data_IF_727516682085
#
_entry.id   IF_727516682085
#
_cell.length_a   1.000
_cell.length_b   1.000
_cell.length_c   1.000
_cell.angle_alpha   90.00
_cell.angle_beta   90.00
_cell.angle_gamma   90.00
#
_symmetry.space_group_name_H-M   'P 1'
#
loop_
_entity.id
_entity.type
_entity.pdbx_description
1 polymer ?
#
# COMPACT_ATOMS: atom_id res chain seq x y z
N UNK A 1 10.28 25.42 -9.99
CA UNK A 1 11.04 25.35 -9.08
C UNK A 1 12.40 25.81 -10.00
N UNK A 2 12.60 24.64 -11.18
CA UNK A 2 14.18 24.84 -12.18
C UNK A 2 14.69 26.87 -11.58
N UNK A 3 13.82 27.39 -11.36
CA UNK A 3 14.82 29.19 -11.26
C UNK A 3 15.55 29.09 -9.53
N UNK A 4 14.84 28.48 -8.69
CA UNK A 4 15.31 28.39 -7.73
C UNK A 4 16.33 27.40 -7.36
N UNK A 5 16.17 26.07 -7.95
CA UNK A 5 17.50 25.01 -8.34
C UNK A 5 18.85 26.06 -8.84
N UNK A 6 18.80 26.86 -10.17
CA UNK A 6 19.58 27.64 -10.67
C UNK A 6 19.89 29.16 -9.51
N UNK A 7 19.36 29.48 -8.65
CA UNK A 7 19.58 30.45 -8.04
C UNK A 7 20.66 29.95 -6.48
N UNK A 8 20.15 28.25 -6.46
CA UNK A 8 21.08 27.64 -5.43
C UNK A 8 22.20 27.19 -6.06
N UNK A 9 22.34 27.00 -7.12
CA UNK A 9 23.75 26.66 -7.85
C UNK A 9 24.57 28.02 -8.23
N UNK A 10 23.69 28.91 -8.39
CA UNK A 10 24.56 30.22 -8.65
C UNK A 10 24.82 30.38 -6.96
N UNK A 11 24.04 30.68 -6.10
CA UNK A 11 24.62 30.57 -4.92
C UNK A 11 26.01 29.89 -4.43
N UNK A 12 25.80 28.54 -5.18
CA UNK A 12 27.00 27.36 -4.68
C UNK A 12 28.10 27.83 -5.99
N UNK A 13 28.29 28.61 -6.67
CA UNK A 13 29.24 29.23 -7.47
C UNK A 13 29.92 30.29 -6.62
N UNK A 14 29.22 31.59 -6.34
CA UNK A 14 29.65 32.57 -5.68
C UNK A 14 30.42 32.30 -4.25
N UNK A 15 29.55 31.00 -3.57
CA UNK A 15 30.21 30.60 -1.91
C UNK A 15 31.79 30.15 -2.40
N UNK A 16 32.03 29.13 -2.81
CA UNK A 16 33.16 28.85 -3.16
C UNK A 16 34.05 29.64 -3.93
N UNK A 17 33.62 30.52 -4.20
CA UNK A 17 34.40 31.43 -5.35
C UNK A 17 34.98 32.31 -4.05
N UNK A 18 34.38 33.33 -3.15
CA UNK A 18 34.39 33.40 -2.02
C UNK A 18 35.72 33.43 -1.07
N UNK A 19 35.08 31.76 -1.34
CA UNK A 19 36.02 30.97 -0.04
C UNK A 19 37.44 30.43 -0.59
N UNK A 20 37.85 30.90 -1.80
CA UNK A 20 38.92 29.78 -2.48
C UNK A 20 39.58 29.38 -2.14
N UNK A 21 40.50 30.33 -1.20
CA UNK A 21 41.91 30.47 -0.01
C UNK A 21 41.36 29.35 1.23
N UNK A 22 40.00 29.03 1.58
CA UNK A 22 39.94 27.88 2.50
C UNK A 22 39.56 26.67 1.73
N UNK A 23 39.64 26.26 0.39
CA UNK A 23 39.43 24.92 -0.17
C UNK A 23 40.17 23.71 0.44
N UNK A 24 41.52 24.26 0.69
CA UNK A 24 42.32 23.10 1.98
C UNK A 24 42.64 22.50 2.30
N UNK A 25 40.92 23.37 3.87
CA UNK A 25 41.66 23.85 4.63
C UNK A 25 40.44 22.07 5.45
N UNK A 26 41.44 21.31 6.59
CA UNK A 26 41.07 20.25 6.54
C UNK A 26 39.97 20.07 7.30
N UNK A 27 38.78 19.90 6.94
CA UNK A 27 36.96 19.34 8.01
C UNK A 27 37.02 17.98 7.46
N UNK A 28 37.05 17.76 8.97
CA UNK A 28 36.88 16.19 9.71
C UNK A 28 35.64 15.71 9.68
N UNK A 29 34.97 15.43 8.08
CA UNK A 29 33.81 14.92 7.63
C UNK A 29 33.61 13.10 6.88
N UNK A 30 35.25 12.63 7.20
CA UNK A 30 35.34 11.59 6.56
C UNK A 30 35.55 10.42 7.96
N UNK A 31 34.53 9.42 7.61
CA UNK A 31 35.02 8.74 8.86
C UNK A 31 35.61 7.22 8.39
N UNK A 32 36.11 7.50 9.38
CA UNK A 32 37.41 5.42 9.07
C UNK A 32 37.05 4.73 10.44
N UNK A 33 38.68 4.78 11.47
CA UNK A 33 38.39 4.17 13.11
C UNK A 33 38.20 5.83 13.44
N UNK A 34 38.15 6.56 13.11
CA UNK A 34 37.63 8.08 14.08
C UNK A 34 37.37 9.11 12.70
N UNK A 35 37.01 10.48 12.56
CA UNK A 35 36.69 11.39 11.89
C UNK A 35 38.54 11.90 11.51
N UNK A 36 38.45 12.37 9.92
CA UNK A 36 39.40 12.46 9.24
C UNK A 36 39.27 13.56 8.60
N UNK A 37 40.06 15.02 7.87
CA UNK A 37 40.07 15.61 6.95
C UNK A 37 40.88 15.09 6.09
N UNK A 38 41.01 15.41 4.33
CA UNK A 38 41.81 15.23 3.82
C UNK A 38 41.84 16.55 3.04
N UNK A 39 43.65 17.33 2.72
CA UNK A 39 44.13 18.20 1.88
C UNK A 39 43.86 17.99 0.55
N UNK A 40 43.40 16.53 -0.03
CA UNK A 40 43.53 16.62 -1.48
C UNK A 40 42.03 16.32 -2.09
N UNK A 41 41.13 15.57 -1.06
CA UNK A 41 39.69 15.47 -1.68
C UNK A 41 39.01 16.84 -1.18
N UNK A 42 39.48 17.47 -0.01
CA UNK A 42 38.30 18.56 0.01
C UNK A 42 38.27 19.74 -1.21
N UNK A 43 39.37 20.17 -1.48
CA UNK A 43 40.06 20.77 -2.62
C UNK A 43 39.23 20.08 -3.95
N UNK A 44 39.46 18.86 -4.32
CA UNK A 44 38.69 18.40 -5.72
C UNK A 44 37.49 18.47 -5.52
N UNK A 45 36.67 17.98 -4.31
CA UNK A 45 35.28 18.20 -4.40
C UNK A 45 34.93 19.66 -4.47
N UNK A 46 35.46 20.85 -3.86
CA UNK A 46 35.27 22.02 -4.24
C UNK A 46 35.25 22.58 -5.18
N UNK A 47 36.56 21.87 -6.32
CA UNK A 47 37.25 22.47 -7.77
C UNK A 47 35.63 21.83 -8.60
N UNK A 48 35.46 20.73 -7.95
CA UNK A 48 34.45 19.85 -8.93
C UNK A 48 33.24 20.87 -9.51
N UNK A 49 32.52 20.60 -8.01
CA UNK A 49 31.33 21.98 -7.94
C UNK A 49 31.07 23.04 -8.41
N UNK A 50 32.50 23.97 -8.15
CA UNK A 50 32.59 25.38 -8.56
C UNK A 50 32.13 25.07 -10.39
N UNK A 51 33.41 24.01 -10.64
CA UNK A 51 33.55 24.02 -12.54
C UNK A 51 31.94 23.33 -12.57
N UNK A 52 31.78 22.73 -12.02
CA UNK A 52 30.21 22.43 -12.76
C UNK A 52 29.42 23.42 -12.27
N UNK A 53 28.83 23.88 -11.30
CA UNK A 53 28.12 25.33 -11.28
C UNK A 53 28.85 26.40 -12.28
N UNK A 54 29.60 26.51 -13.06
CA UNK A 54 30.23 27.52 -14.28
C UNK A 54 29.46 26.95 -15.58
N UNK A 55 29.68 25.48 -15.76
CA UNK A 55 29.46 24.58 -16.99
C UNK A 55 27.79 24.94 -16.90
N UNK A 56 27.35 25.03 -15.85
CA UNK A 56 25.64 24.73 -15.59
C UNK A 56 25.26 26.19 -16.42
N UNK A 57 26.17 27.40 -15.93
CA UNK A 57 25.65 28.72 -16.08
C UNK A 57 26.18 28.71 -17.91
N UNK A 58 27.09 28.81 -18.67
CA UNK A 58 27.28 28.63 -19.90
C UNK A 58 26.05 28.17 -20.81
N UNK A 59 26.01 26.56 -20.68
CA UNK A 59 25.29 26.23 -20.88
C UNK A 59 23.87 25.30 -20.01
N UNK A 60 22.74 25.87 -19.78
CA UNK A 60 21.96 25.31 -19.28
C UNK A 60 21.45 24.08 -19.54
N UNK A 61 21.09 23.69 -21.34
CA UNK A 61 20.76 22.55 -21.67
C UNK A 61 21.92 21.25 -21.42
N UNK A 62 22.96 21.46 -20.31
CA UNK A 62 23.49 20.33 -20.20
C UNK A 62 22.98 19.19 -18.95
N UNK A 63 22.21 19.47 -18.22
CA UNK A 63 20.83 18.09 -17.95
C UNK A 63 20.42 17.64 -19.04
N UNK A 64 20.99 16.52 -18.42
CA UNK A 64 20.32 15.27 -19.04
C UNK A 64 18.58 15.26 -19.20
N UNK A 65 17.57 15.07 -20.17
CA UNK A 65 16.30 15.39 -19.87
C UNK A 65 15.70 14.61 -18.70
N UNK A 66 16.07 13.67 -18.22
CA UNK A 66 16.07 12.81 -17.28
C UNK A 66 16.28 13.72 -15.99
N UNK A 67 17.48 14.72 -15.89
CA UNK A 67 17.05 15.27 -14.36
C UNK A 67 16.52 16.64 -14.47
N UNK A 68 16.47 17.07 -16.03
CA UNK A 68 15.18 18.09 -16.21
C UNK A 68 13.98 17.81 -15.50
N UNK A 69 13.47 16.62 -15.97
CA UNK A 69 11.87 15.78 -15.28
C UNK A 69 12.14 15.71 -14.05
N UNK A 70 13.36 15.33 -13.42
CA UNK A 70 13.16 14.99 -11.97
C UNK A 70 13.42 16.25 -10.85
N UNK A 71 13.56 17.43 -12.24
CA UNK A 71 13.48 19.15 -11.52
C UNK A 71 11.95 19.83 -12.07
N UNK A 72 11.29 18.93 -12.61
CA UNK A 72 9.96 20.06 -13.26
C UNK A 72 8.99 18.88 -12.19
N UNK A 73 8.95 19.42 -10.82
CA UNK A 73 8.39 19.24 -9.99
C UNK A 73 6.84 20.20 -10.46
N UNK A 74 5.37 19.64 -10.67
CA UNK A 74 4.31 19.82 -10.81
C UNK A 74 4.06 20.69 -9.85
N UNK A 75 4.06 21.85 -9.36
CA UNK A 75 3.82 22.88 -8.35
C UNK A 75 1.51 22.64 -8.29
N UNK A 76 1.32 22.75 -9.29
CA UNK A 76 -0.05 22.57 -8.64
C UNK A 76 -0.62 21.05 -8.23
N UNK A 77 0.29 20.57 -8.38
CA UNK A 77 -0.32 18.97 -7.91
C UNK A 77 0.53 18.75 -6.37
N UNK A 78 1.56 19.78 -6.18
CA UNK A 78 2.17 19.61 -4.93
C UNK A 78 0.97 20.19 -3.68
N UNK A 79 0.72 21.80 -4.46
CA UNK A 79 -0.36 22.76 -3.51
C UNK A 79 -1.80 21.54 -3.34
N UNK A 80 -2.65 21.38 -4.25
CA UNK A 80 -3.57 20.57 -4.22
C UNK A 80 -3.64 19.58 -3.13
N UNK A 81 -2.17 18.21 -3.47
CA UNK A 81 -2.22 17.44 -2.77
C UNK A 81 -2.00 17.94 -0.75
N UNK A 82 -0.77 18.80 -0.97
CA UNK A 82 -1.24 20.16 0.34
C UNK A 82 -1.73 20.28 1.52
N UNK A 83 -2.73 21.02 0.19
CA UNK A 83 -4.39 21.20 0.92
C UNK A 83 -5.16 20.24 1.66
N UNK A 84 -4.74 18.90 0.89
CA UNK A 84 -5.66 17.81 1.20
C UNK A 84 -4.93 17.33 2.53
N UNK A 85 -3.58 16.60 2.44
CA UNK A 85 -3.16 16.01 3.74
C UNK A 85 -2.71 16.60 4.65
N UNK A 86 -2.46 18.25 4.63
CA UNK A 86 -2.82 18.91 5.53
C UNK A 86 -3.86 18.80 6.54
N UNK A 87 -4.80 18.52 6.12
CA UNK A 87 -6.27 18.27 7.14
C UNK A 87 -6.78 16.95 7.52
N UNK A 88 -5.81 15.95 7.25
CA UNK A 88 -6.08 14.66 7.56
C UNK A 88 -5.67 14.72 9.53
N UNK A 89 -6.08 13.94 9.88
CA UNK A 89 -5.79 13.75 11.48
C UNK A 89 -4.30 13.22 11.76
N UNK A 90 -3.76 12.33 11.08
CA UNK A 90 -2.09 12.11 11.35
C UNK A 90 -1.57 13.11 11.03
N UNK A 91 -1.78 13.88 10.48
CA UNK A 91 -1.08 15.30 9.81
C UNK A 91 -0.96 16.58 10.80
N UNK A 92 -2.05 16.62 11.71
CA UNK A 92 -2.87 17.69 12.31
C UNK A 92 -1.38 18.39 12.81
N UNK A 93 -0.39 17.62 13.53
CA UNK A 93 0.91 18.49 13.53
C UNK A 93 2.22 18.82 12.89
N UNK A 94 1.71 18.28 11.62
CA UNK A 94 3.08 18.26 10.79
C UNK A 94 2.79 19.42 9.77
N UNK A 95 3.92 20.00 9.58
CA UNK A 95 4.40 21.59 8.89
C UNK A 95 4.17 21.48 7.73
N UNK A 96 3.14 22.18 7.24
CA UNK A 96 3.14 22.45 5.76
C UNK A 96 4.45 22.27 4.56
N UNK A 97 5.15 22.90 4.93
CA UNK A 97 6.34 22.56 4.20
C UNK A 97 6.97 21.29 4.41
N UNK A 98 6.61 20.62 5.16
CA UNK A 98 7.28 18.81 5.82
C UNK A 98 6.17 17.89 4.38
N UNK A 99 5.08 18.20 4.59
CA UNK A 99 4.30 17.65 3.54
C UNK A 99 4.31 18.00 1.88
N UNK A 100 4.13 19.66 1.90
CA UNK A 100 4.99 19.73 0.45
C UNK A 100 6.58 19.30 0.03
N UNK A 101 7.54 18.79 0.60
CA UNK A 101 8.53 17.76 0.21
C UNK A 101 8.23 17.03 0.07
N UNK A 102 7.66 16.32 0.72
CA UNK A 102 7.37 14.93 0.28
C UNK A 102 6.54 14.13 -0.80
N UNK A 103 5.22 15.04 -0.96
CA UNK A 103 4.95 15.39 -2.24
C UNK A 103 5.23 15.16 -3.19
N UNK A 104 6.77 15.66 -3.36
CA UNK A 104 7.85 15.46 -4.05
C UNK A 104 7.93 14.05 -4.61
N UNK A 105 7.98 13.38 -3.71
CA UNK A 105 7.54 11.67 -4.17
C UNK A 105 7.08 11.16 -5.46
N UNK A 106 5.98 12.16 -5.79
CA UNK A 106 5.03 11.61 -6.74
C UNK A 106 5.59 11.79 -8.12
N UNK A 107 6.74 11.80 -8.24
CA UNK A 107 8.27 11.48 -9.41
C UNK A 107 8.14 10.26 -9.81
N UNK A 108 7.54 9.95 -8.38
CA UNK A 108 7.72 8.43 -8.85
C UNK A 108 6.39 7.30 -9.60
N UNK A 109 5.60 8.56 -10.02
CA UNK A 109 4.59 8.15 -10.50
C UNK A 109 4.46 7.53 -12.12
N UNK A 110 5.27 8.14 -12.82
CA UNK A 110 5.31 7.81 -14.49
C UNK A 110 6.09 6.29 -14.21
N UNK A 111 7.10 5.89 -13.65
CA UNK A 111 7.05 4.46 -13.16
C UNK A 111 5.93 3.40 -13.13
N UNK A 112 5.16 3.81 -12.17
CA UNK A 112 4.57 3.27 -11.19
C UNK A 112 3.21 3.22 -12.78
N UNK A 113 2.97 3.86 -13.24
CA UNK A 113 2.37 3.69 -14.77
C UNK A 113 2.82 2.83 -15.76
N UNK A 114 4.42 2.73 -15.62
CA UNK A 114 4.82 1.60 -16.90
C UNK A 114 4.81 0.32 -16.22
N UNK A 115 4.79 0.43 -14.60
CA UNK A 115 4.68 -0.95 -13.69
C UNK A 115 3.24 -1.95 -14.09
N UNK A 116 2.37 -0.42 -14.05
CA UNK A 116 1.02 -1.12 -14.16
C UNK A 116 0.44 -1.86 -15.16
N UNK A 117 0.78 -2.49 -16.40
CA UNK A 117 1.09 -2.95 -16.91
C UNK A 117 1.04 -4.43 -17.54
N UNK A 118 2.18 -4.68 -16.23
CA UNK A 118 3.70 -5.90 -16.39
C UNK A 118 2.49 -7.14 -15.51
N UNK A 119 1.11 -7.16 -14.76
CA UNK A 119 0.81 -8.38 -14.24
C UNK A 119 -0.30 -8.54 -14.85
N UNK A 120 -1.63 -7.44 -14.64
CA UNK A 120 -2.90 -7.71 -14.88
C UNK A 120 -3.23 -7.05 -16.34
N UNK A 121 -4.00 -7.67 -17.51
CA UNK A 121 -4.14 -7.06 -18.41
C UNK A 121 -5.65 -5.97 -18.29
N UNK A 122 -5.22 -4.76 -18.77
CA UNK A 122 -5.97 -3.80 -18.80
C UNK A 122 -7.11 -3.35 -19.93
N UNK A 123 -8.28 -4.22 -19.47
CA UNK A 123 -9.78 -4.33 -20.11
C UNK A 123 -10.98 -3.27 -19.84
N UNK A 124 -11.22 -2.22 -20.37
CA UNK A 124 -12.68 -1.64 -20.15
C UNK A 124 -12.81 -1.10 -18.64
N UNK A 125 -11.47 -0.32 -17.71
CA UNK A 125 -11.17 -0.14 -16.58
C UNK A 125 -11.30 1.63 -16.28
N UNK A 126 -11.93 1.84 -15.10
CA UNK A 126 -11.97 3.24 -15.19
C UNK A 126 -10.82 4.23 -14.71
N UNK A 127 -10.70 5.39 -14.45
CA UNK A 127 -9.33 5.76 -14.38
C UNK A 127 -8.86 5.75 -13.05
N UNK A 128 -7.44 4.97 -12.56
CA UNK A 128 -6.80 4.90 -11.75
C UNK A 128 -6.37 5.99 -10.70
N UNK A 129 -7.35 6.22 -10.03
CA UNK A 129 -7.33 7.52 -8.88
C UNK A 129 -6.44 7.76 -8.07
N UNK A 130 -6.12 5.50 -7.22
CA UNK A 130 -4.91 5.20 -6.37
C UNK A 130 -3.66 5.48 -6.97
N UNK A 131 -2.92 5.09 -8.07
CA UNK A 131 -2.35 5.63 -8.27
C UNK A 131 -1.35 6.75 -8.10
N UNK A 132 -1.99 8.12 -7.98
CA UNK A 132 -1.31 9.64 -7.81
C UNK A 132 -1.56 9.11 -6.50
N UNK A 133 -2.04 8.43 -5.32
CA UNK A 133 -1.39 8.53 -3.98
C UNK A 133 -0.39 7.51 -3.71
N UNK A 134 -0.40 6.58 -4.09
CA UNK A 134 0.28 5.46 -3.88
C UNK A 134 1.92 6.14 -3.65
N UNK A 135 2.59 6.54 -4.45
CA UNK A 135 3.78 7.57 -4.37
C UNK A 135 4.07 8.30 -2.91
N UNK A 136 2.53 9.19 -2.59
CA UNK A 136 2.81 10.81 -1.62
C UNK A 136 2.72 9.91 -0.56
N UNK A 137 1.83 8.50 -0.04
CA UNK A 137 1.10 8.27 1.00
C UNK A 137 2.85 7.72 1.17
N UNK A 138 3.31 7.14 0.72
CA UNK A 138 4.55 6.22 1.34
C UNK A 138 5.80 7.34 1.68
N UNK A 139 5.85 8.50 0.58
CA UNK A 139 6.76 9.21 0.90
C UNK A 139 7.03 10.08 2.15
N UNK A 140 5.23 10.31 2.46
CA UNK A 140 5.29 11.58 3.00
C UNK A 140 5.14 10.51 4.87
N UNK A 141 4.49 9.69 4.37
CA UNK A 141 4.89 8.42 5.82
C UNK A 141 6.61 8.29 6.26
N UNK A 142 6.71 8.00 5.13
CA UNK A 142 8.41 7.54 5.25
C UNK A 142 9.47 8.75 6.21
N UNK A 143 8.74 10.21 5.63
CA UNK A 143 9.46 11.47 6.15
C UNK A 143 9.09 11.62 7.12
N UNK A 144 7.62 11.74 7.24
CA UNK A 144 6.91 12.13 9.34
C UNK A 144 7.55 11.33 9.97
N UNK A 145 7.91 9.56 10.09
CA UNK A 145 8.28 8.74 10.96
C UNK A 145 9.48 8.95 11.05
N UNK A 146 10.44 10.24 10.29
CA UNK A 146 12.00 10.03 10.27
C UNK A 146 12.57 8.80 9.86
N UNK A 147 12.06 7.94 9.33
CA UNK A 147 12.28 6.52 8.63
C UNK A 147 13.40 6.55 7.77
N UNK A 148 13.47 7.12 6.95
CA UNK A 148 14.32 7.37 6.08
C UNK A 148 14.46 6.00 5.48
N UNK A 149 13.45 5.58 5.02
CA UNK A 149 13.73 3.85 4.04
C UNK A 149 14.30 4.05 2.84
N UNK A 150 14.92 3.20 2.19
CA UNK A 150 15.88 3.38 1.02
C UNK A 150 14.67 3.57 -0.09
N UNK A 151 15.02 4.36 -1.36
CA UNK A 151 14.26 3.98 -2.60
C UNK A 151 14.05 2.92 -3.08
N UNK A 152 14.77 2.16 -3.05
CA UNK A 152 14.56 0.63 -3.59
C UNK A 152 13.51 -0.39 -2.71
N UNK A 153 13.11 0.05 -1.21
CA UNK A 153 12.16 -0.36 -0.52
C UNK A 153 11.16 -0.26 -0.85
N UNK A 154 10.92 1.21 -0.80
CA UNK A 154 9.71 2.14 -1.03
C UNK A 154 9.29 1.43 -2.46
N UNK A 155 9.78 1.94 -3.37
CA UNK A 155 9.33 1.33 -4.48
C UNK A 155 8.93 -0.39 -4.61
N UNK A 156 9.46 -1.09 -3.89
CA UNK A 156 9.29 -2.42 -4.02
C UNK A 156 7.42 -2.29 -3.18
N UNK A 157 7.11 -1.43 -2.28
CA UNK A 157 5.73 -1.52 -1.33
C UNK A 157 5.38 -0.91 -2.17
N UNK A 158 5.57 0.17 -2.87
CA UNK A 158 4.73 0.55 -3.82
C UNK A 158 4.05 0.59 -5.13
N UNK A 159 5.12 -1.09 -5.87
CA UNK A 159 4.52 -2.09 -6.65
C UNK A 159 3.86 -2.96 -6.29
N UNK A 160 3.69 -3.28 -4.61
CA UNK A 160 3.06 -4.35 -4.28
C UNK A 160 1.65 -3.24 -3.57
N UNK A 161 1.06 -2.05 -3.46
CA UNK A 161 0.61 -1.11 -3.33
C UNK A 161 -0.23 -1.40 -4.54
N UNK A 162 0.16 -0.68 -5.52
CA UNK A 162 -0.30 -0.58 -6.96
C UNK A 162 -0.89 -2.42 -7.28
N UNK A 163 -0.12 -3.27 -7.09
CA UNK A 163 -0.91 -4.64 -7.64
C UNK A 163 -2.00 -5.21 -6.61
N UNK A 164 -1.80 -4.78 -4.97
CA UNK A 164 -3.22 -4.87 -4.20
C UNK A 164 -4.27 -4.16 -5.11
N UNK A 165 -4.53 -3.12 -5.34
CA UNK A 165 -5.80 -2.56 -6.18
C UNK A 165 -6.18 -3.26 -7.23
N UNK A 166 -5.12 -3.86 -8.14
CA UNK A 166 -5.47 -4.33 -9.46
C UNK A 166 -5.69 -6.08 -9.34
N UNK A 167 -5.38 -6.29 -8.37
CA UNK A 167 -5.88 -7.95 -8.07
C UNK A 167 -7.28 -7.68 -7.41
N UNK A 168 -7.84 -6.56 -6.77
CA UNK A 168 -9.26 -6.41 -6.68
C UNK A 168 -10.21 -6.42 -7.63
N UNK A 169 -9.18 -5.33 -8.27
CA UNK A 169 -9.94 -5.32 -9.97
C UNK A 169 -10.21 -6.13 -10.38
N UNK A 170 -9.42 -6.86 -10.94
CA UNK A 170 -9.32 -8.40 -11.69
C UNK A 170 -9.87 -9.11 -10.67
N UNK A 171 -9.94 -9.39 -9.57
CA UNK A 171 -11.07 -10.85 -8.98
C UNK A 171 -13.00 -10.18 -9.40
N UNK A 172 -12.91 -9.04 -8.99
CA UNK A 172 -14.51 -8.69 -9.12
C UNK A 172 -14.83 -8.28 -10.30
N UNK A 173 -13.93 -8.20 -11.90
CA UNK A 173 -14.37 -8.26 -12.74
C UNK A 173 -14.16 -9.50 -13.38
N UNK A 174 -13.09 -9.64 -14.04
CA UNK A 174 -12.78 -11.16 -14.73
C UNK A 174 -13.08 -12.06 -14.23
N UNK A 175 -12.42 -12.50 -13.32
CA UNK A 175 -12.55 -13.55 -12.09
C UNK A 175 -14.11 -13.48 -12.15
N UNK A 176 -14.80 -13.05 -11.41
CA UNK A 176 -16.35 -12.71 -11.27
C UNK A 176 -17.16 -13.47 -12.43
N UNK A 177 -16.94 -13.02 -13.63
CA UNK A 177 -17.88 -13.38 -14.61
C UNK A 177 -17.43 -14.64 -15.63
N UNK A 178 -15.85 -14.56 -15.35
CA UNK A 178 -15.60 -16.09 -16.05
C UNK A 178 -15.86 -17.49 -15.33
N UNK A 179 -16.09 -17.24 -14.00
CA UNK A 179 -15.98 -18.08 -12.67
C UNK A 179 -17.93 -18.20 -12.34
N UNK A 180 -18.55 -17.51 -12.41
CA UNK A 180 -19.95 -17.48 -12.68
C UNK A 180 -20.85 -18.45 -12.26
N UNK A 181 -20.88 -19.35 -12.54
CA UNK A 181 -21.11 -20.57 -11.76
C UNK A 181 -20.35 -21.66 -11.50
N UNK A 182 -18.81 -21.76 -11.35
CA UNK A 182 -17.84 -22.36 -10.75
C UNK A 182 -16.59 -21.95 -9.83
N UNK A 183 -17.08 -21.05 -8.84
CA UNK A 183 -16.24 -20.41 -8.01
C UNK A 183 -14.92 -21.85 -7.25
N UNK A 184 -15.83 -22.55 -6.95
CA UNK A 184 -15.20 -24.20 -6.41
C UNK A 184 -14.32 -24.37 -7.22
N UNK A 185 -14.18 -24.63 -8.69
CA UNK A 185 -12.87 -25.06 -9.77
C UNK A 185 -11.46 -23.82 -9.29
N UNK A 186 -12.37 -22.58 -9.24
CA UNK A 186 -11.15 -21.24 -9.18
C UNK A 186 -10.65 -21.55 -8.24
N UNK A 187 -10.89 -21.84 -6.75
CA UNK A 187 -10.60 -22.50 -5.79
C UNK A 187 -9.50 -23.63 -5.70
N UNK A 188 -9.60 -24.58 -6.51
CA UNK A 188 -9.16 -25.68 -6.77
C UNK A 188 -7.78 -24.86 -7.40
N UNK A 189 -7.71 -24.54 -8.42
CA UNK A 189 -6.94 -23.80 -9.70
C UNK A 189 -6.15 -23.12 -8.54
N UNK A 190 -6.21 -22.00 -8.08
CA UNK A 190 -5.22 -21.47 -7.13
C UNK A 190 -4.45 -22.39 -5.90
N UNK A 191 -5.25 -23.41 -5.30
CA UNK A 191 -4.67 -24.28 -4.56
C UNK A 191 -3.31 -25.21 -5.07
N UNK A 192 -4.04 -25.69 -6.28
CA UNK A 192 -3.02 -26.10 -6.65
C UNK A 192 -1.57 -25.58 -7.15
N UNK A 193 -2.08 -24.47 -7.79
CA UNK A 193 -0.49 -23.71 -8.39
C UNK A 193 0.12 -23.33 -6.80
N UNK A 194 -0.49 -22.74 -5.43
CA UNK A 194 0.45 -22.49 -4.56
C UNK A 194 1.03 -23.78 -3.84
N UNK A 195 0.26 -25.22 -4.42
CA UNK A 195 1.16 -26.29 -4.12
C UNK A 195 2.30 -26.60 -5.46
N UNK A 196 2.11 -26.38 -6.71
CA UNK A 196 3.06 -26.48 -7.45
C UNK A 196 4.28 -25.84 -7.64
N UNK A 197 3.62 -24.70 -7.22
CA UNK A 197 4.83 -24.01 -7.18
C UNK A 197 5.65 -24.04 -5.68
N UNK A 198 5.47 -24.89 -5.04
CA UNK A 198 6.35 -25.81 -4.07
C UNK A 198 7.22 -26.54 -4.66
N UNK A 199 6.67 -27.56 -5.65
CA UNK A 199 7.33 -28.90 -6.16
C UNK A 199 8.52 -27.84 -7.24
N UNK A 200 8.03 -26.80 -7.94
CA UNK A 200 8.84 -26.33 -9.05
C UNK A 200 10.01 -25.27 -8.52
N UNK A 201 10.12 -25.36 -7.31
CA UNK A 201 11.15 -24.30 -6.07
C UNK A 201 12.54 -25.61 -5.05
N UNK A 202 12.25 -26.41 -5.46
CA UNK A 202 13.04 -27.55 -5.14
C UNK A 202 13.94 -28.72 -5.94
N UNK A 203 13.63 -28.63 -7.00
CA UNK A 203 14.18 -29.08 -8.12
C UNK A 203 14.80 -28.34 -9.03
N UNK A 204 16.04 -28.09 -9.88
CA UNK A 204 16.88 -28.02 -11.12
C UNK A 204 15.43 -28.22 -12.18
N UNK A 205 15.43 -26.94 -12.27
CA UNK A 205 13.93 -26.67 -14.24
C UNK A 205 14.36 -27.85 -14.96
N UNK A 206 13.67 -28.81 -15.04
CA UNK A 206 13.54 -30.08 -16.27
C UNK A 206 12.76 -29.08 -17.14
N UNK A 207 12.84 -29.16 -18.11
CA UNK A 207 12.10 -28.61 -19.62
C UNK A 207 11.01 -29.96 -19.38
N UNK A 208 10.33 -29.49 -18.69
CA UNK A 208 8.66 -30.77 -19.20
C UNK A 208 7.41 -30.24 -19.74
N UNK A 209 7.65 -30.39 -20.92
CA UNK A 209 6.78 -29.91 -22.29
C UNK A 209 5.23 -30.56 -21.60
N UNK A 210 4.71 -29.32 -20.98
CA UNK A 210 3.29 -29.19 -20.58
C UNK A 210 2.49 -29.76 -22.22
N UNK A 211 1.26 -30.76 -22.18
CA UNK A 211 0.82 -31.17 -22.92
C UNK A 211 -0.59 -29.62 -23.39
N UNK A 212 -0.36 -28.97 -24.37
CA UNK A 212 -1.09 -27.97 -24.73
C UNK A 212 -2.14 -28.29 -25.27
N UNK A 213 -3.04 -28.01 -24.16
CA UNK A 213 -4.94 -27.42 -24.36
C UNK A 213 -5.06 -27.27 -23.05
N UNK A 214 -6.22 -26.38 -23.42
CA UNK A 214 -7.50 -25.70 -22.45
C UNK A 214 -6.53 -24.73 -20.98
N UNK A 215 -5.64 -24.13 -21.45
CA UNK A 215 -4.94 -22.83 -20.40
C UNK A 215 -4.01 -21.74 -21.62
N UNK A 216 -3.70 -22.10 -22.36
CA UNK A 216 -2.61 -21.51 -23.06
C UNK A 216 -3.11 -20.32 -24.35
N UNK A 217 -3.99 -20.65 -24.42
CA UNK A 217 -4.93 -19.76 -25.84
C UNK A 217 -4.83 -18.71 -25.33
N UNK A 218 -4.86 -17.78 -24.76
CA UNK A 218 -4.72 -16.50 -24.36
C UNK A 218 -3.34 -16.21 -23.52
N UNK A 219 -2.48 -16.83 -23.45
CA UNK A 219 -1.04 -16.43 -22.64
C UNK A 219 -0.14 -16.07 -23.62
N UNK A 220 -0.35 -17.06 -24.62
CA UNK A 220 1.26 -17.09 -25.13
C UNK A 220 1.06 -15.61 -26.74
N UNK A 221 0.54 -14.39 -26.31
CA UNK A 221 0.76 -12.98 -27.04
C UNK A 221 1.09 -12.38 -25.93
N UNK A 222 2.26 -12.74 -24.72
CA UNK A 222 2.48 -11.69 -23.81
C UNK A 222 3.76 -11.71 -23.63
N UNK A 223 4.41 -12.65 -24.42
CA UNK A 223 6.44 -13.11 -24.76
C UNK A 223 6.50 -12.37 -26.40
N UNK A 224 6.96 -11.47 -26.28
CA UNK A 224 7.94 -10.80 -26.62
C UNK A 224 7.47 -9.27 -27.20
N UNK A 225 7.63 -8.84 -26.25
CA UNK A 225 9.32 -7.45 -26.65
C UNK A 225 9.87 -6.74 -24.96
N UNK A 226 10.34 -6.37 -25.01
CA UNK A 226 11.91 -6.19 -24.01
C UNK A 226 11.41 -5.44 -22.71
N UNK A 227 11.48 -5.74 -21.75
CA UNK A 227 11.27 -4.70 -20.52
C UNK A 227 12.61 -5.34 -19.52
N UNK A 228 13.46 -3.66 -19.35
CA UNK A 228 14.35 -3.89 -18.41
C UNK A 228 13.52 -3.54 -17.39
N UNK A 229 12.93 -4.71 -16.49
CA UNK A 229 12.63 -5.27 -15.41
C UNK A 229 13.08 -6.43 -14.59
N UNK A 230 14.15 -6.94 -14.89
CA UNK A 230 14.17 -8.23 -14.24
C UNK A 230 14.98 -8.09 -12.75
N UNK A 231 15.15 -7.02 -12.16
CA UNK A 231 15.74 -6.59 -10.40
C UNK A 231 14.44 -6.76 -9.92
N UNK A 232 13.11 -6.38 -9.87
CA UNK A 232 12.11 -6.23 -9.52
C UNK A 232 11.13 -7.55 -9.59
N UNK A 233 10.98 -8.40 -10.74
CA UNK A 233 10.28 -9.68 -10.72
C UNK A 233 11.22 -10.59 -10.14
N UNK A 234 12.84 -10.82 -10.30
CA UNK A 234 13.47 -11.87 -9.57
C UNK A 234 13.54 -11.37 -8.00
N UNK A 235 13.61 -10.17 -7.38
CA UNK A 235 13.30 -9.84 -6.01
C UNK A 235 11.80 -10.48 -5.76
N UNK A 236 10.99 -10.28 -5.91
CA UNK A 236 9.23 -10.97 -5.94
C UNK A 236 9.53 -12.11 -5.82
N UNK A 237 10.00 -12.67 -6.52
CA UNK A 237 10.03 -14.27 -6.97
C UNK A 237 10.85 -15.04 -5.93
N UNK A 238 11.85 -14.50 -5.89
CA UNK A 238 12.64 -14.84 -4.07
C UNK A 238 12.08 -14.31 -2.84
N UNK A 239 11.63 -13.36 -2.64
CA UNK A 239 10.63 -13.18 -1.15
C UNK A 239 9.55 -14.37 -0.91
N UNK A 240 8.96 -14.27 -2.76
CA UNK A 240 7.91 -15.59 -2.90
C UNK A 240 7.88 -17.07 -2.40
N UNK A 241 9.32 -16.89 -2.18
CA UNK A 241 9.92 -18.11 -1.97
C UNK A 241 10.01 -18.59 -0.19
N UNK A 242 9.37 -17.47 0.70
CA UNK A 242 9.82 -17.61 2.00
C UNK A 242 8.34 -18.35 2.12
N UNK A 243 8.11 -19.31 2.67
CA UNK A 243 6.94 -20.46 3.01
C UNK A 243 5.57 -19.61 3.61
N UNK A 244 5.74 -18.77 4.61
CA UNK A 244 4.74 -17.85 5.06
C UNK A 244 4.17 -17.06 4.04
N UNK A 245 4.74 -16.19 3.36
CA UNK A 245 4.21 -14.98 2.48
C UNK A 245 3.35 -15.66 1.85
N UNK A 246 4.27 -16.91 0.86
CA UNK A 246 2.73 -17.98 0.15
C UNK A 246 1.62 -17.66 0.48
N UNK A 247 1.70 -18.43 1.81
CA UNK A 247 0.28 -19.24 2.42
C UNK A 247 -0.96 -18.01 2.48
N UNK A 248 -0.10 -16.14 2.84
CA UNK A 248 -0.46 -15.67 3.16
C UNK A 248 -1.25 -14.92 1.83
N UNK A 249 -0.34 -15.17 0.31
CA UNK A 249 -0.83 -14.63 -0.78
C UNK A 249 -1.91 -15.43 -1.19
N UNK A 250 -2.20 -17.21 -0.81
CA UNK A 250 -2.53 -17.78 -1.12
C UNK A 250 -4.49 -17.59 -0.31
N UNK A 251 -3.87 -17.25 0.87
CA UNK A 251 -5.40 -16.51 1.94
C UNK A 251 -5.97 -15.70 1.67
N UNK A 252 -4.84 -14.47 0.67
CA UNK A 252 -5.31 -13.26 0.03
C UNK A 252 -6.31 -13.24 -0.73
N UNK A 253 -5.88 -14.66 -2.29
CA UNK A 253 -7.08 -14.86 -3.27
C UNK A 253 -8.11 -15.66 -2.63
N UNK A 254 -7.52 -16.06 -2.47
CA UNK A 254 -9.21 -17.38 -1.78
C UNK A 254 -10.10 -16.48 -0.91
N UNK A 255 -9.91 -15.16 -0.37
CA UNK A 255 -10.61 -14.47 0.27
C UNK A 255 -11.37 -13.68 -0.37
N UNK A 256 -11.18 -13.23 -1.54
CA UNK A 256 -11.53 -12.78 -2.88
C UNK A 256 -12.41 -13.48 -3.36
N UNK A 257 -12.25 -15.09 -3.49
CA UNK A 257 -13.63 -15.63 -4.00
C UNK A 257 -14.59 -15.91 -2.94
N UNK A 258 -14.03 -15.75 -1.82
CA UNK A 258 -15.32 -15.64 -0.63
C UNK A 258 -15.76 -14.76 -0.75
N UNK A 259 -15.59 -13.36 -0.71
CA UNK A 259 -16.28 -12.18 -0.86
C UNK A 259 -17.19 -12.64 -1.80
N UNK A 260 -16.81 -12.68 -3.53
CA UNK A 260 -17.36 -13.27 -4.47
C UNK A 260 -18.45 -13.63 -4.27
N UNK A 261 -18.54 -15.05 -3.27
CA UNK A 261 -19.23 -15.85 -3.14
C UNK A 261 -20.86 -15.02 -2.67
N UNK A 262 -19.83 -14.73 -1.18
CA UNK A 262 -20.61 -13.99 -0.49
C UNK A 262 -21.62 -12.27 -0.76
N UNK A 263 -21.26 -12.13 -2.06
CA UNK A 263 -21.91 -11.13 -2.99
C UNK A 263 -22.89 -11.82 -3.31
N UNK A 264 -22.90 -12.54 -4.17
CA UNK A 264 -24.16 -13.73 -4.52
C UNK A 264 -24.87 -14.11 -3.58
N UNK A 265 -24.45 -14.55 -2.63
CA UNK A 265 -25.50 -14.76 -1.70
C UNK A 265 -26.11 -13.65 -1.43
N UNK A 266 -25.64 -12.85 -1.30
CA UNK A 266 -26.58 -11.30 -0.54
C UNK A 266 -27.58 -10.71 -1.82
N UNK A 267 -27.22 -10.69 -2.96
CA UNK A 267 -28.13 -10.71 -4.22
C UNK A 267 -29.17 -11.28 -4.10
N UNK A 268 -28.93 -12.71 -4.01
CA UNK A 268 -30.28 -13.58 -3.87
C UNK A 268 -31.40 -13.15 -3.59
N UNK A 269 -31.29 -12.32 -2.10
CA UNK A 269 -31.44 -12.08 -1.07
C UNK A 269 -32.15 -10.39 -1.69
N UNK A 270 -31.55 -9.88 -2.45
CA UNK A 270 -32.38 -8.55 -3.36
C UNK A 270 -32.32 -8.46 -4.90
N UNK A 271 -33.81 -9.07 -5.06
CA UNK A 271 -33.86 -9.14 -6.84
C UNK A 271 -33.66 -7.44 -7.09
N UNK A 272 -32.63 -7.11 -8.29
CA UNK A 272 -32.94 -5.65 -8.38
C UNK A 272 -34.34 -4.69 -8.88
N UNK A 273 -35.27 -5.54 -8.79
CA UNK A 273 -36.63 -5.43 -9.38
C UNK A 273 -37.43 -4.96 -7.55
N UNK A 274 -36.77 -4.80 -6.79
CA UNK A 274 -37.43 -4.53 -5.29
C UNK A 274 -37.60 -3.24 -4.93
N UNK A 275 -38.35 -2.56 -4.42
CA UNK A 275 -38.21 -0.95 -3.73
C UNK A 275 -36.97 -1.46 -2.83
N UNK A 276 -36.52 0.09 -2.77
CA UNK A 276 -35.35 -0.25 -1.55
C UNK A 276 -35.89 -0.20 -0.45
N UNK A 277 -35.55 -1.73 -0.26
CA UNK A 277 -35.20 -2.54 0.83
C UNK A 277 -34.72 -2.09 2.78
N UNK A 278 -35.29 -1.95 3.69
CA UNK A 278 -34.38 -2.28 4.71
C UNK A 278 -33.21 -2.69 4.46
N UNK A 279 -32.26 -2.36 4.75
CA UNK A 279 -30.76 -2.63 4.98
C UNK A 279 -30.69 -4.27 5.17
N UNK A 280 -30.58 -5.26 3.96
CA UNK A 280 -30.51 -6.81 4.45
C UNK A 280 -29.76 -7.29 5.10
N UNK A 281 -30.21 -8.02 5.93
CA UNK A 281 -29.65 -8.47 6.94
C UNK A 281 -28.70 -10.22 6.42
N UNK A 282 -27.35 -9.55 6.42
CA UNK A 282 -26.58 -10.75 5.83
C UNK A 282 -26.50 -11.86 6.92
N UNK A 283 -26.91 -13.19 6.91
CA UNK A 283 -26.14 -13.66 8.13
C UNK A 283 -26.48 -15.13 7.65
N UNK A 284 -24.85 -15.60 7.97
CA UNK A 284 -23.96 -17.16 7.82
C UNK A 284 -24.19 -17.78 8.75
N UNK A 285 -25.10 -19.03 9.09
CA UNK A 285 -25.40 -19.38 10.04
C UNK A 285 -23.84 -19.85 10.88
N UNK A 286 -23.76 -19.32 12.37
CA UNK A 286 -22.48 -19.43 13.18
C UNK A 286 -21.33 -18.57 12.49
N UNK A 287 -21.72 -17.45 11.77
CA UNK A 287 -20.56 -16.14 11.88
C UNK A 287 -21.00 -15.18 12.46
N UNK A 288 -20.25 -14.61 13.33
CA UNK A 288 -20.41 -13.11 13.77
C UNK A 288 -20.14 -12.12 12.81
N UNK A 289 -20.49 -10.99 13.12
CA UNK A 289 -19.65 -9.33 12.28
C UNK A 289 -18.34 -10.04 13.08
N UNK A 290 -18.19 -9.60 14.30
CA UNK A 290 -16.87 -9.93 14.56
C UNK A 290 -15.95 -11.12 13.80
N UNK A 291 -16.47 -11.79 13.78
CA UNK A 291 -15.49 -13.60 13.25
C UNK A 291 -15.57 -13.10 11.37
N UNK A 292 -16.13 -12.50 10.72
CA UNK A 292 -16.44 -12.11 9.48
C UNK A 292 -15.66 -11.04 9.43
N UNK A 293 -15.27 -9.96 10.27
CA UNK A 293 -14.15 -8.96 9.74
C UNK A 293 -12.79 -9.50 10.07
N UNK A 294 -13.07 -10.29 11.05
CA UNK A 294 -11.47 -10.45 11.28
C UNK A 294 -11.00 -11.91 10.31
N UNK A 295 -11.81 -12.30 9.59
CA UNK A 295 -11.22 -13.88 9.04
C UNK A 295 -11.36 -13.20 7.69
N UNK A 296 -12.47 -13.51 6.94
CA UNK A 296 -12.44 -13.47 5.27
C UNK A 296 -12.27 -12.35 4.89
N UNK A 297 -13.15 -11.20 6.05
CA UNK A 297 -12.90 -9.59 5.67
C UNK A 297 -11.73 -9.66 5.44
N UNK A 298 -11.25 -9.70 6.39
CA UNK A 298 -9.74 -8.91 7.20
C UNK A 298 -8.43 -9.37 5.74
N UNK A 299 -8.44 -10.57 5.66
CA UNK A 299 -7.59 -11.55 4.83
C UNK A 299 -7.92 -10.60 3.19
N UNK A 300 -9.19 -10.23 2.80
CA UNK A 300 -9.70 -9.83 1.66
C UNK A 300 -8.77 -8.34 1.32
N UNK A 301 -8.47 -7.33 2.66
CA UNK A 301 -7.77 -6.05 2.15
C UNK A 301 -6.59 -6.14 1.96
N UNK A 302 -5.91 -7.25 1.10
CA UNK A 302 -4.20 -7.67 1.00
C UNK A 302 -3.43 -7.07 2.37
N UNK A 303 -4.13 -6.14 3.47
CA UNK A 303 -2.82 -5.88 4.85
C UNK A 303 -2.54 -6.53 5.34
N UNK A 304 -3.10 -8.21 5.25
CA UNK A 304 -2.67 -9.36 6.14
C UNK A 304 -1.03 -10.02 5.38
N UNK A 305 -1.00 -10.15 3.95
CA UNK A 305 -0.33 -10.45 2.90
C UNK A 305 1.07 -9.25 2.80
N UNK A 306 0.14 -8.42 2.56
CA UNK A 306 1.38 -6.71 2.68
C UNK A 306 1.97 -6.47 3.83
N UNK A 307 1.68 -6.86 4.78
CA UNK A 307 2.32 -6.41 6.22
C UNK A 307 3.34 -8.14 6.16
N UNK A 308 3.57 -9.35 5.70
CA UNK A 308 4.00 -10.24 5.65
C UNK A 308 4.97 -10.00 4.84
N UNK A 309 4.86 -9.46 3.53
CA UNK A 309 5.68 -8.68 2.53
C UNK A 309 6.91 -7.76 3.18
N UNK A 310 6.05 -6.61 3.27
CA UNK A 310 7.04 -5.64 3.86
C UNK A 310 8.12 -6.37 4.65
N UNK A 311 7.41 -6.71 6.27
CA UNK A 311 8.55 -7.86 7.13
C UNK A 311 9.59 -8.41 7.02
N UNK A 312 9.27 -9.36 5.46
CA UNK A 312 10.42 -9.63 4.50
C UNK A 312 11.38 -8.99 4.18
N UNK A 313 10.86 -7.50 3.02
CA UNK A 313 12.07 -6.53 2.64
C UNK A 313 12.44 -6.30 3.63
N UNK A 314 12.39 -5.25 4.88
CA UNK A 314 12.97 -5.01 6.00
C UNK A 314 13.67 -5.45 6.42
N UNK A 315 13.48 -7.70 6.57
CA UNK A 315 14.64 -8.74 6.93
C UNK A 315 15.89 -8.79 6.46
N UNK A 316 15.54 -9.03 5.36
CA UNK A 316 16.41 -8.79 3.92
C UNK A 316 17.89 -7.89 3.95
N UNK A 317 17.35 -6.45 4.37
CA UNK A 317 18.29 -5.53 4.54
C UNK A 317 19.14 -5.11 5.90
N UNK A 318 18.15 -6.49 6.86
CA UNK A 318 19.06 -6.62 8.12
C UNK A 318 20.59 -7.64 8.03
N UNK A 319 21.73 -7.23 8.31
CA UNK A 319 22.34 -8.19 8.14
C UNK A 319 22.47 -8.91 8.91
N UNK A 320 21.34 -9.53 10.15
CA UNK A 320 20.69 -10.13 11.30
C UNK A 320 20.08 -11.13 10.72
N UNK A 321 20.96 -12.76 10.73
CA UNK A 321 20.23 -13.97 10.16
C UNK A 321 18.99 -13.78 10.73
N UNK A 322 18.09 -14.43 9.92
CA UNK A 322 17.13 -14.77 9.99
C UNK A 322 15.94 -15.49 11.17
N UNK A 323 16.85 -15.80 12.37
CA UNK A 323 16.33 -16.59 13.01
C UNK A 323 16.08 -16.42 14.55
N UNK A 324 15.97 -14.45 15.06
CA UNK A 324 16.13 -14.49 16.67
C UNK A 324 14.49 -13.61 16.47
N UNK A 325 13.29 -13.82 16.07
CA UNK A 325 11.90 -13.51 16.39
C UNK A 325 11.30 -14.25 17.63
N UNK A 326 11.15 -13.79 18.66
CA UNK A 326 10.56 -14.11 20.04
C UNK A 326 9.43 -14.69 19.64
N UNK A 327 8.83 -15.51 20.40
CA UNK A 327 7.65 -15.80 20.78
C UNK A 327 6.13 -14.81 20.74
N UNK A 328 7.15 -14.37 21.76
CA UNK A 328 5.98 -12.59 21.79
C UNK A 328 6.02 -11.60 20.91
N UNK A 329 6.75 -12.02 20.02
CA UNK A 329 7.26 -10.56 18.82
C UNK A 329 6.39 -11.15 17.64
N UNK A 330 5.97 -12.71 17.56
CA UNK A 330 5.45 -13.31 16.42
C UNK A 330 4.05 -13.08 16.70
N UNK A 331 3.95 -13.34 18.10
CA UNK A 331 2.20 -12.84 18.75
C UNK A 331 2.03 -11.55 18.28
N UNK A 332 2.67 -10.87 19.16
CA UNK A 332 2.68 -9.27 18.93
C UNK A 332 2.25 -8.86 17.76
N UNK A 333 3.15 -9.43 16.51
CA UNK A 333 3.37 -9.26 14.53
C UNK A 333 1.81 -9.29 14.23
N UNK A 334 1.24 -10.47 14.84
CA UNK A 334 0.01 -11.16 14.57
C UNK A 334 -1.05 -10.39 15.07
N UNK A 335 -0.58 -10.19 15.80
CA UNK A 335 -1.95 -8.97 16.62
C UNK A 335 -2.29 -7.89 15.82
N UNK A 336 -1.01 -7.17 16.18
CA UNK A 336 -0.94 -5.93 15.32
C UNK A 336 -1.63 -6.02 13.82
N UNK A 337 -1.30 -6.54 13.23
CA UNK A 337 -1.90 -6.95 11.78
C UNK A 337 -3.01 -7.49 11.19
N UNK A 338 -3.73 -7.85 12.23
CA UNK A 338 -4.87 -8.65 12.45
C UNK A 338 -5.83 -7.11 12.45
N UNK A 339 -5.57 -6.03 13.92
CA UNK A 339 -6.12 -5.46 13.92
C UNK A 339 -6.27 -4.56 13.08
N UNK A 340 -5.21 -4.17 12.24
CA UNK A 340 -4.82 -3.43 11.06
C UNK A 340 -5.19 -3.82 10.32
N UNK A 341 -5.62 -5.21 9.93
CA UNK A 341 -6.32 -5.48 8.55
C UNK A 341 -7.93 -5.27 9.36
N UNK A 342 -8.51 -5.56 10.11
CA UNK A 342 -10.18 -5.45 10.28
C UNK A 342 -10.07 -3.54 10.26
N UNK A 343 -9.25 -3.17 10.83
CA UNK A 343 -9.14 -1.28 10.22
C UNK A 343 -9.77 -1.12 9.20
N UNK A 344 -8.88 -1.67 8.06
CA UNK A 344 -8.64 -1.61 6.82
C UNK A 344 -10.54 -2.05 5.87
N UNK A 345 -10.64 -3.07 6.40
CA UNK A 345 -11.79 -3.26 5.99
C UNK A 345 -13.10 -2.37 6.39
N UNK A 346 -13.31 -1.84 7.66
CA UNK A 346 -13.96 -1.04 8.41
C UNK A 346 -13.97 0.48 7.60
N UNK A 347 -12.93 1.10 7.64
CA UNK A 347 -12.49 2.06 6.72
C UNK A 347 -12.93 1.99 5.37
N UNK A 348 -12.64 0.67 4.59
CA UNK A 348 -13.37 0.59 3.23
C UNK A 348 -14.80 0.51 2.96
N UNK A 349 -15.38 -0.25 3.73
CA UNK A 349 -16.71 -0.19 3.82
C UNK A 349 -17.44 1.21 4.29
N UNK A 350 -16.92 1.67 5.21
CA UNK A 350 -17.54 2.61 5.63
C UNK A 350 -17.76 3.97 4.61
N UNK A 351 -16.66 4.08 3.76
CA UNK A 351 -16.46 4.60 2.38
C UNK A 351 -17.04 4.40 1.47
N UNK A 352 -17.69 3.43 1.19
CA UNK A 352 -18.05 2.50 0.06
C UNK A 352 -19.59 2.36 0.30
N UNK A 353 -20.41 2.56 1.01
CA UNK A 353 -21.45 1.71 1.68
C UNK A 353 -22.75 2.54 -0.16
N UNK A 354 -22.28 3.26 -0.45
CA UNK A 354 -23.58 3.84 -1.49
C UNK A 354 -22.99 3.26 -2.86
N UNK A 355 -21.92 2.74 -3.14
CA UNK A 355 -21.45 2.14 -3.83
C UNK A 355 -21.88 0.68 -3.74
N UNK A 356 -21.31 -0.21 -2.64
CA UNK A 356 -21.47 -0.96 -2.38
C UNK A 356 -23.18 -1.52 -2.76
N UNK A 357 -23.59 -0.54 -2.13
CA UNK A 357 -25.36 -1.06 -2.29
C UNK A 357 -25.54 -1.11 -4.00
N UNK A 358 -25.12 -0.48 -4.56
CA UNK A 358 -25.39 -0.38 -5.91
C UNK A 358 -24.86 -1.17 -6.63
N UNK A 359 -23.90 -2.07 -6.57
CA UNK A 359 -23.39 -2.96 -6.74
C UNK A 359 -23.25 -4.21 -6.30
N UNK A 360 -24.48 -4.75 -5.07
CA UNK A 360 -24.67 -5.93 -4.75
C UNK A 360 -23.54 -6.04 -3.98
N UNK A 361 -22.29 -5.40 -3.81
CA UNK A 361 -21.36 -5.96 -2.67
C UNK A 361 -22.25 -6.12 -1.29
N UNK A 362 -21.32 -6.99 -0.31
CA UNK A 362 -21.53 -7.21 1.02
C UNK A 362 -20.59 -6.08 1.84
N UNK A 363 -21.43 -5.73 2.29
CA UNK A 363 -20.83 -4.14 3.34
C UNK A 363 -20.98 -4.76 4.79
N UNK A 364 -19.82 -4.17 5.72
CA UNK A 364 -20.30 -3.73 7.26
C UNK A 364 -21.56 -3.93 7.62
N UNK A 365 -22.07 -2.63 7.35
CA UNK A 365 -23.67 -2.62 7.49
C UNK A 365 -24.71 -3.72 7.35
N UNK A 366 -24.38 -4.47 6.47
CA UNK A 366 -25.10 -5.71 6.15
C UNK A 366 -25.05 -6.88 6.98
N UNK A 367 -24.96 -6.39 7.91
CA UNK A 367 -24.63 -7.67 9.47
C UNK A 367 -25.84 -7.10 10.05
N UNK A 368 -26.87 -7.95 10.51
CA UNK A 368 -27.63 -7.76 11.81
C UNK A 368 -27.44 -7.28 13.48
N UNK A 369 -26.22 -7.18 13.77
CA UNK A 369 -25.42 -6.66 14.73
C UNK A 369 -25.58 -5.06 14.70
N UNK A 370 -25.06 -4.68 13.82
CA UNK A 370 -25.73 -2.99 13.28
C UNK A 370 -26.83 -2.63 13.10
N UNK A 371 -28.12 -2.94 12.99
CA UNK A 371 -30.05 -2.86 13.96
C UNK A 371 -30.00 -2.56 15.06
N UNK A 372 -28.94 -3.02 15.77
CA UNK A 372 -29.14 -3.03 17.48
C UNK A 372 -28.18 -2.02 17.65
N UNK A 373 -27.44 -1.07 16.92
CA UNK A 373 -27.17 0.11 17.49
C UNK A 373 -27.53 1.04 17.99
N UNK A 374 -29.17 1.20 17.52
CA UNK A 374 -30.04 2.63 18.61
C UNK A 374 -29.71 2.31 19.82
N UNK A 375 -29.88 4.00 20.01
CA UNK A 375 -30.25 4.53 21.34
C UNK A 375 -30.07 3.63 23.01
N UNK A 376 -29.51 3.05 23.52
CA UNK A 376 -30.31 2.24 24.83
C UNK A 376 -30.55 3.43 25.82
N UNK A 377 -30.93 4.48 25.67
CA UNK A 377 -31.06 5.46 26.56
C UNK A 377 -32.74 5.79 26.35
N UNK A 378 -33.47 5.42 25.26
CA UNK A 378 -34.83 4.89 25.13
C UNK A 378 -35.18 4.31 26.19
N UNK A 379 -36.37 5.55 26.87
CA UNK A 379 -37.30 4.70 28.20
C UNK A 379 -37.21 3.24 27.89
N UNK A 380 -37.51 2.54 28.88
CA UNK A 380 -37.55 0.99 29.01
C UNK A 380 -38.71 0.46 28.23
N UNK A 381 -40.04 1.63 28.28
CA UNK A 381 -41.40 1.20 28.10
C UNK A 381 -41.87 1.57 26.21
N UNK A 382 -41.09 1.85 25.25
CA UNK A 382 -41.71 1.62 24.01
C UNK A 382 -41.38 0.05 23.46
N UNK A 383 -42.95 -0.78 23.40
CA UNK A 383 -42.84 -1.31 22.83
C UNK A 383 -42.47 -1.78 21.45
N UNK A 384 -42.23 -0.92 20.50
CA UNK A 384 -41.79 -0.58 19.23
C UNK A 384 -40.06 -0.88 19.11
N UNK A 385 -39.79 -1.58 18.41
CA UNK A 385 -38.05 -2.24 18.11
C UNK A 385 -37.88 -1.27 16.93
N UNK A 386 -37.74 -0.08 17.82
CA UNK A 386 -36.78 0.62 17.02
C UNK A 386 -35.62 0.52 16.15
N UNK A 387 -35.42 -0.16 15.03
CA UNK A 387 -33.91 -0.85 13.97
C UNK A 387 -33.63 0.76 14.19
N UNK A 388 -31.79 0.92 14.50
CA UNK A 388 -30.70 1.59 14.14
C UNK A 388 -31.13 2.10 12.59
N UNK A 389 -31.15 3.67 12.36
CA UNK A 389 -31.16 4.42 10.97
C UNK A 389 -29.56 4.15 10.45
N UNK A 390 -29.24 4.55 8.87
CA UNK A 390 -28.41 4.52 8.89
C UNK A 390 -27.16 5.49 9.38
N UNK A 391 -27.96 6.82 9.57
CA UNK A 391 -26.67 7.25 10.25
C UNK A 391 -26.20 6.60 11.49
N UNK A 392 -26.98 5.93 12.34
CA UNK A 392 -26.52 5.28 13.30
C UNK A 392 -25.51 4.36 13.17
N UNK A 393 -25.79 3.35 12.28
CA UNK A 393 -25.31 2.31 11.71
C UNK A 393 -23.88 2.97 11.17
N UNK A 394 -23.64 3.84 10.51
CA UNK A 394 -22.77 4.30 10.38
C UNK A 394 -21.60 5.15 11.24
N UNK A 395 -22.30 5.44 12.13
CA UNK A 395 -21.59 5.90 13.49
C UNK A 395 -20.56 4.89 14.08
N UNK A 396 -21.90 3.56 14.51
CA UNK A 396 -21.27 2.45 14.82
C UNK A 396 -20.09 2.17 14.26
N UNK A 397 -20.16 1.73 12.68
CA UNK A 397 -18.95 1.29 12.03
C UNK A 397 -17.69 2.13 11.95
N UNK A 398 -17.94 3.15 12.33
CA UNK A 398 -16.96 4.55 12.41
C UNK A 398 -16.29 3.82 13.69
N UNK A 399 -17.03 3.68 14.69
CA UNK A 399 -16.24 3.44 16.04
C UNK A 399 -15.77 2.27 16.42
N UNK A 400 -15.82 1.29 15.33
CA UNK A 400 -15.40 -0.37 15.74
C UNK A 400 -13.89 0.09 15.12
N UNK A 401 -14.18 1.13 13.61
CA UNK A 401 -13.29 0.97 12.75
C UNK A 401 -11.78 1.91 13.96
N UNK A 402 -12.21 2.90 14.62
CA UNK A 402 -11.39 3.56 15.79
C UNK A 402 -11.16 2.33 16.91
N UNK A 403 -12.18 1.61 17.05
CA UNK A 403 -11.45 0.47 18.07
C UNK A 403 -10.42 -0.35 17.85
N UNK A 404 -10.82 -0.87 16.50
CA UNK A 404 -9.26 -1.78 15.89
C UNK A 404 -8.15 -0.82 15.87
N UNK A 405 -8.02 0.35 15.59
CA UNK A 405 -6.83 1.43 15.98
C UNK A 405 -6.62 1.48 17.19
N UNK A 406 -7.38 1.51 18.16
CA UNK A 406 -6.92 1.33 19.64
C UNK A 406 -5.78 0.36 19.71
N UNK A 407 -6.66 -0.96 19.60
CA UNK A 407 -5.90 -2.29 19.80
C UNK A 407 -4.60 -2.52 18.80
N UNK A 408 -4.74 -1.94 17.69
CA UNK A 408 -3.51 -1.81 16.96
C UNK A 408 -2.22 -1.01 17.13
N UNK A 409 -3.05 0.07 18.04
CA UNK A 409 -1.98 1.01 18.60
C UNK A 409 -1.28 0.55 19.74
N UNK A 410 -1.87 -0.26 20.78
CA UNK A 410 -1.11 -0.82 21.97
C UNK A 410 -0.97 -2.21 21.04
N UNK A 411 -0.83 -2.87 20.37
CA UNK A 411 -0.08 -4.37 20.04
C UNK A 411 1.32 -3.41 19.92
N UNK A 412 1.11 -2.46 18.77
CA UNK A 412 2.70 -2.21 17.91
C UNK A 412 3.34 -1.35 19.24
N UNK A 413 2.95 -0.93 20.07
CA UNK A 413 3.43 -0.11 21.65
C UNK A 413 3.99 -1.57 22.19
N UNK A 414 3.38 -2.59 22.79
CA UNK A 414 3.51 -3.74 23.07
C UNK A 414 5.41 -4.36 22.21
N UNK A 415 5.15 -4.59 21.13
CA UNK A 415 5.66 -4.81 20.03
C UNK A 415 6.81 -4.27 20.07
N UNK A 416 6.82 -3.22 19.78
CA UNK A 416 7.93 -1.77 19.95
C UNK A 416 9.01 -1.96 20.59
N UNK A 417 8.38 -2.21 21.89
CA UNK A 417 9.55 -2.06 23.77
C UNK A 417 11.02 -3.38 22.53
N UNK A 418 10.36 -4.34 22.06
CA UNK A 418 11.09 -5.30 22.05
C UNK A 418 12.20 -5.61 20.73
N UNK A 419 11.72 -4.44 19.56
CA UNK A 419 12.77 -4.13 18.15
C UNK A 419 13.53 -3.41 18.28
N UNK A 420 14.42 -3.64 17.78
CA UNK A 420 15.33 -2.56 17.16
C UNK A 420 14.83 -0.99 16.76
N UNK A 421 15.82 -0.04 16.52
CA UNK A 421 15.28 1.73 16.15
C UNK A 421 15.12 0.87 14.62
N UNK A 422 15.74 0.31 13.91
CA UNK A 422 15.81 0.18 12.41
C UNK A 422 14.21 -0.76 11.82
N UNK A 423 13.68 -2.04 12.70
CA UNK A 423 12.90 -2.30 12.68
C UNK A 423 11.62 -2.01 12.84
N UNK A 424 11.62 -1.12 13.96
CA UNK A 424 10.62 -0.39 14.85
C UNK A 424 10.16 0.78 13.72
N UNK A 425 11.04 1.73 13.81
CA UNK A 425 10.74 3.30 12.32
C UNK A 425 9.97 2.23 11.29
N UNK A 426 10.37 1.50 10.91
CA UNK A 426 9.88 1.03 9.49
C UNK A 426 8.85 0.24 9.35
N UNK A 427 8.18 -0.86 10.25
CA UNK A 427 7.34 -1.23 10.70
C UNK A 427 6.07 0.32 11.01
N UNK A 428 6.47 1.50 11.75
CA UNK A 428 5.83 2.72 11.90
C UNK A 428 5.53 3.38 10.63
N UNK A 429 5.92 3.09 9.40
CA UNK A 429 5.96 3.70 8.32
C UNK A 429 4.69 2.66 7.35
N UNK A 430 5.15 1.37 7.77
CA UNK A 430 3.50 0.54 7.18
C UNK A 430 2.23 1.12 7.58
N UNK A 431 2.44 1.13 9.08
CA UNK A 431 1.20 1.02 10.08
C UNK A 431 0.85 2.87 9.72
N UNK A 432 1.44 3.74 9.44
CA UNK A 432 1.09 4.82 9.40
C UNK A 432 0.45 5.00 7.73
N UNK A 433 1.05 4.48 6.94
CA UNK A 433 0.71 4.22 5.40
C UNK A 433 -0.89 3.38 5.77
N UNK A 434 -0.76 2.72 6.24
CA UNK A 434 -2.34 1.75 6.01
C UNK A 434 -3.30 2.83 6.90
N UNK A 435 -2.56 3.23 8.30
CA UNK A 435 -3.85 4.09 8.74
C UNK A 435 -4.47 5.28 8.10
N UNK A 436 -3.47 6.35 7.11
CA UNK A 436 -3.36 7.16 6.17
C UNK A 436 -4.35 7.01 5.06
N UNK A 437 -4.35 5.62 4.81
CA UNK A 437 -5.62 5.38 3.45
C UNK A 437 -6.71 4.67 4.13
N UNK A 438 -7.17 4.51 5.33
CA UNK A 438 -8.41 4.93 5.94
C UNK A 438 -8.73 6.18 6.17
N UNK A 439 -7.87 6.98 6.66
CA UNK A 439 -7.86 8.41 6.60
C UNK A 439 -8.48 8.80 5.49
N UNK A 440 -7.61 8.65 4.10
CA UNK A 440 -8.00 9.00 2.98
C UNK A 440 -9.47 8.85 2.38
N UNK A 441 -10.13 7.25 2.86
CA UNK A 441 -11.48 6.89 2.22
C UNK A 441 -12.36 7.47 3.11
N UNK A 442 -12.23 7.56 4.57
CA UNK A 442 -13.22 8.54 5.09
C UNK A 442 -13.33 10.21 4.87
N UNK A 443 -12.49 10.40 4.12
CA UNK A 443 -12.29 11.87 3.53
C UNK A 443 -13.10 11.88 2.11
N UNK A 444 -12.48 10.69 0.92
CA UNK A 444 -13.01 10.74 -0.26
C UNK A 444 -12.29 9.43 -0.60
N UNK A 445 -13.61 8.93 -0.93
CA UNK A 445 -13.39 7.60 -1.89
C UNK A 445 -12.68 7.24 -2.98
N UNK A 446 -11.48 6.74 -2.97
CA UNK A 446 -10.81 6.40 -4.09
C UNK A 446 -10.06 5.37 -5.08
N UNK A 447 -11.35 4.13 -4.33
CA UNK A 447 -11.84 2.87 -5.37
C UNK A 447 -11.87 3.19 -6.63
N UNK A 448 -11.98 2.18 -7.60
CA UNK A 448 -12.24 1.86 -8.80
C UNK A 448 -13.30 1.92 -8.92
N UNK A 449 -14.26 2.53 -9.50
CA UNK A 449 -16.05 2.14 -10.07
C UNK A 449 -15.71 1.09 -11.31
N UNK A 450 -17.05 -0.12 -11.03
CA UNK A 450 -16.81 -0.87 -12.82
C UNK A 450 -17.93 -0.03 -13.47
N UNK A 451 -18.04 0.16 -14.79
CA UNK A 451 -18.21 0.73 -15.32
C UNK A 451 -19.85 -0.25 -16.05
#
# INVERSE_FOLDING_TARGET
>A
MVSKVMEAVQKCQEYPAKNSMHWGDTNYIWVAKLTYGSGLLSPAYCIAAYNEALNLYEDPHSWSPELIELTNVNETTVQRFTKFFSKLPIFSQVSEWAIQVSIIGHQLLPGLNKARHMVFPHKNMAKDSYLEYIPITWTVCNNYSGAFLSNKLLWDVMIVSMLNYQVDEFMETAVHDKFKNDLESAKCMIRRIAVQSKGKFYGKPTPTEFNHSEAVIHADDLETEGINGDDANHDMETILRRAGLRQEFETFIIANLNQIHDNRVLGEYSPLDSQPIEVINFSKPGKTYFDWVHMTSAAHTSCLYSSSYFSCLISSNTSRHENSSTIQQKYLAQDLRRHLAAMCRQYNDFASINRYRLEQNLNSLNFYEFNLCGDTNAEVFSTDNTYADETQRKAALYQMAECERACMSTAFKELSKTLDNYTKTALQVFVDVTDLYGQIYVARDIASRMR
#
